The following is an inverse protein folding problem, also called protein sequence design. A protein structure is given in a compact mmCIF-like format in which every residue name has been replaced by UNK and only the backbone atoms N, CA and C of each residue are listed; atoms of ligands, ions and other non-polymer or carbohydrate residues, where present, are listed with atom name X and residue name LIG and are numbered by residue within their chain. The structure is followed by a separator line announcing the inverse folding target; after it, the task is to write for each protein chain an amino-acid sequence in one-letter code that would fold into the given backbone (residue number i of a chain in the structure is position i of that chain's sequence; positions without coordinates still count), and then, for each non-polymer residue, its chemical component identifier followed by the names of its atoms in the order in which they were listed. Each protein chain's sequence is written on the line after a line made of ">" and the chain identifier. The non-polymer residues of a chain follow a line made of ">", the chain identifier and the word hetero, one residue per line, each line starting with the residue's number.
data_IF_900154867052
#
_entry.id   IF_900154867052
#
_cell.length_a   1.000
_cell.length_b   1.000
_cell.length_c   1.000
_cell.angle_alpha   90.00
_cell.angle_beta   90.00
_cell.angle_gamma   90.00
#
_symmetry.space_group_name_H-M   'P 1'
#
loop_
_entity.id
_entity.type
_entity.pdbx_description
1 polymer ?
#
# COMPACT_ATOMS: atom_id res chain seq x y z
N UNK A 1 3.68 -5.90 17.28
CA UNK A 1 3.98 -4.62 17.66
C UNK A 1 3.76 -4.17 19.24
N UNK A 2 4.99 -4.37 19.60
CA UNK A 2 4.93 -3.76 21.09
C UNK A 2 4.16 -2.17 21.36
N UNK A 3 3.73 -2.22 22.35
CA UNK A 3 3.48 -1.04 23.00
C UNK A 3 4.13 -0.11 23.28
N UNK A 4 3.84 1.43 23.39
CA UNK A 4 4.63 2.79 23.60
C UNK A 4 5.23 3.39 22.43
N UNK A 5 4.50 3.63 21.02
CA UNK A 5 5.17 4.39 20.77
C UNK A 5 4.15 5.88 20.11
N UNK A 6 3.25 6.31 20.99
CA UNK A 6 2.78 7.49 20.58
C UNK A 6 3.46 8.47 19.64
N UNK A 7 3.28 8.68 18.17
CA UNK A 7 4.59 9.65 17.67
C UNK A 7 4.87 10.31 18.45
N UNK A 8 6.21 11.01 18.73
CA UNK A 8 6.77 12.12 19.15
C UNK A 8 5.94 13.41 18.37
N UNK A 9 5.61 13.22 17.88
CA UNK A 9 5.30 14.19 16.83
C UNK A 9 3.74 15.19 16.69
N UNK A 10 3.65 16.03 17.61
CA UNK A 10 2.45 16.39 18.86
C UNK A 10 1.28 16.88 17.33
N UNK A 11 1.57 17.24 16.33
CA UNK A 11 1.02 17.56 15.22
C UNK A 11 -0.20 16.09 14.67
N UNK A 12 0.58 15.00 14.63
CA UNK A 12 -0.17 14.03 14.22
C UNK A 12 -1.07 13.72 15.40
N UNK A 13 -1.12 13.70 16.44
CA UNK A 13 -1.73 13.64 17.71
C UNK A 13 -2.99 14.58 17.92
N UNK A 14 -2.88 16.19 17.39
CA UNK A 14 -3.82 17.22 17.26
C UNK A 14 -4.49 16.79 16.02
N UNK A 15 -3.85 16.62 15.05
CA UNK A 15 -4.63 16.45 13.53
C UNK A 15 -5.60 15.26 14.23
N UNK A 16 -5.55 13.71 14.59
CA UNK A 16 -6.61 13.05 15.17
C UNK A 16 -7.26 13.40 16.21
N UNK A 17 -6.94 14.33 17.14
CA UNK A 17 -8.05 14.85 17.99
C UNK A 17 -9.09 15.66 17.10
N UNK A 18 -8.54 16.69 15.98
CA UNK A 18 -9.57 17.11 15.35
C UNK A 18 -10.26 16.40 14.86
N UNK A 19 -9.81 15.22 13.71
CA UNK A 19 -10.51 14.13 13.25
C UNK A 19 -11.40 13.74 14.19
N UNK A 20 -11.58 13.11 15.67
CA UNK A 20 -12.31 12.66 16.43
C UNK A 20 -13.57 13.73 16.56
N UNK A 21 -13.28 15.11 16.72
CA UNK A 21 -14.23 16.15 17.26
C UNK A 21 -14.94 16.17 16.14
N UNK A 22 -14.47 16.28 14.51
CA UNK A 22 -14.94 17.23 13.49
C UNK A 22 -16.57 15.22 13.62
N UNK A 23 -15.58 14.60 13.34
CA UNK A 23 -16.70 13.01 13.58
C UNK A 23 -17.86 13.18 14.36
N UNK A 24 -17.74 13.58 15.78
CA UNK A 24 -18.56 13.79 16.83
C UNK A 24 -19.40 14.91 16.51
N UNK A 25 -19.13 15.80 15.54
CA UNK A 25 -19.95 17.21 15.88
C UNK A 25 -20.99 16.83 14.44
N UNK A 26 -20.33 16.17 13.18
CA UNK A 26 -21.00 15.88 11.83
C UNK A 26 -21.56 14.65 12.55
N UNK A 27 -21.60 13.98 13.71
CA UNK A 27 -22.95 12.72 13.99
C UNK A 27 -24.11 13.65 14.74
N UNK A 28 -23.85 14.67 15.56
CA UNK A 28 -24.92 15.16 16.34
C UNK A 28 -25.15 16.16 14.91
N UNK A 29 -24.90 17.00 14.20
CA UNK A 29 -25.64 17.52 13.41
C UNK A 29 -26.50 16.30 12.27
N UNK A 30 -25.69 15.39 12.42
CA UNK A 30 -26.66 14.34 11.40
C UNK A 30 -28.24 14.31 11.86
N UNK A 31 -27.70 13.93 13.13
CA UNK A 31 -29.30 13.56 13.99
C UNK A 31 -30.43 14.46 14.20
N UNK A 32 -29.64 15.81 14.66
CA UNK A 32 -30.47 17.17 14.62
C UNK A 32 -31.17 17.22 13.00
N UNK A 33 -30.55 16.99 12.36
CA UNK A 33 -31.20 17.34 10.93
C UNK A 33 -32.00 16.44 10.49
N UNK A 34 -31.97 14.92 11.54
CA UNK A 34 -32.99 13.87 11.17
C UNK A 34 -34.00 14.56 12.13
N UNK A 35 -34.12 14.66 13.32
CA UNK A 35 -35.29 15.10 14.19
C UNK A 35 -35.94 16.47 13.20
N UNK A 36 -34.92 17.32 12.79
CA UNK A 36 -35.55 18.15 12.41
C UNK A 36 -36.52 18.17 10.93
N UNK A 37 -36.07 16.86 10.22
CA UNK A 37 -37.09 16.39 8.89
C UNK A 37 -37.86 15.83 9.45
N UNK A 38 -37.86 15.24 10.59
CA UNK A 38 -39.40 14.55 11.54
C UNK A 38 -40.33 15.26 11.53
N UNK A 39 -39.86 16.52 12.14
CA UNK A 39 -40.76 17.29 12.86
C UNK A 39 -41.25 18.52 11.29
N UNK A 40 -40.52 18.49 10.30
CA UNK A 40 -40.62 18.83 9.01
C UNK A 40 -42.00 18.59 8.59
N UNK A 41 -41.96 17.08 8.51
CA UNK A 41 -43.02 15.79 7.66
C UNK A 41 -44.09 15.78 8.91
N UNK A 42 -44.02 16.18 10.32
CA UNK A 42 -45.29 16.31 11.25
C UNK A 42 -45.88 17.24 11.16
N UNK A 43 -45.73 18.52 10.69
CA UNK A 43 -46.17 19.59 10.33
C UNK A 43 -46.59 19.76 8.76
N UNK A 44 -46.30 19.24 7.87
CA UNK A 44 -46.72 19.40 6.42
C UNK A 44 -47.41 17.86 6.90
N UNK A 45 -47.94 16.97 7.48
CA UNK A 45 -48.82 16.14 7.76
C UNK A 45 -49.92 16.45 8.17
N UNK A 46 -49.54 17.49 9.33
CA UNK A 46 -51.13 17.96 10.42
C UNK A 46 -52.09 19.08 9.68
N UNK A 47 -51.17 20.05 8.08
CA UNK A 47 -52.34 20.86 7.81
C UNK A 47 -53.44 19.96 7.61
N UNK A 48 -54.75 20.72 8.04
CA UNK A 48 -56.12 19.86 7.82
C UNK A 48 -56.52 20.41 6.75
N UNK A 49 -57.42 19.27 5.81
CA UNK A 49 -57.72 19.85 4.13
C UNK A 49 -58.33 21.03 4.05
N UNK A 50 -59.10 21.93 4.57
CA UNK A 50 -59.06 23.62 4.21
C UNK A 50 -57.98 24.00 4.50
N UNK A 51 -56.89 24.30 5.27
CA UNK A 51 -55.52 24.69 4.90
C UNK A 51 -54.74 24.69 3.93
N UNK A 52 -54.80 23.61 3.37
CA UNK A 52 -54.14 22.89 2.13
C UNK A 52 -54.97 23.51 1.11
N UNK A 53 -56.36 23.79 0.78
CA UNK A 53 -56.93 24.23 -0.14
C UNK A 53 -56.34 25.84 -0.18
N UNK A 54 -56.00 26.37 0.60
CA UNK A 54 -55.56 27.66 0.72
C UNK A 54 -56.12 28.83 1.77
N UNK A 55 -57.30 28.36 2.43
CA UNK A 55 -58.04 28.62 3.70
C UNK A 55 -56.65 29.36 4.46
N UNK A 56 -56.52 30.70 4.84
CA UNK A 56 -55.24 30.80 5.60
C UNK A 56 -55.68 31.45 7.26
N UNK A 57 -55.28 30.93 8.20
CA UNK A 57 -56.17 31.07 9.60
C UNK A 57 -54.49 31.86 9.94
N UNK A 58 -54.59 32.32 11.37
CA UNK A 58 -53.32 32.56 11.99
C UNK A 58 -52.60 31.73 12.41
N UNK A 59 -53.08 30.42 12.71
CA UNK A 59 -52.55 29.30 13.09
C UNK A 59 -51.58 28.61 11.58
N UNK A 60 -52.24 28.33 10.50
CA UNK A 60 -52.09 27.96 9.52
C UNK A 60 -50.70 28.99 8.87
N UNK A 61 -50.60 29.95 8.99
CA UNK A 61 -49.59 30.86 9.02
C UNK A 61 -48.32 30.54 9.71
N UNK A 62 -48.83 30.58 11.24
CA UNK A 62 -47.68 30.24 11.50
C UNK A 62 -46.72 28.93 11.50
N UNK A 63 -47.53 28.00 11.36
CA UNK A 63 -46.93 26.76 10.63
C UNK A 63 -46.44 26.66 9.43
N UNK A 64 -47.15 26.87 8.57
CA UNK A 64 -45.65 27.87 7.20
C UNK A 64 -44.76 28.57 7.63
N UNK A 65 -44.79 29.71 8.88
CA UNK A 65 -43.45 29.95 8.98
C UNK A 65 -42.24 29.07 9.54
N UNK A 66 -43.04 28.28 10.65
CA UNK A 66 -42.16 27.44 10.96
C UNK A 66 -41.48 26.48 10.21
N UNK A 67 -42.40 26.01 9.40
CA UNK A 67 -41.81 24.89 7.85
C UNK A 67 -40.86 25.37 6.93
N UNK A 68 -41.24 27.10 7.17
CA UNK A 68 -39.90 28.02 5.87
C UNK A 68 -38.74 27.71 7.10
N UNK A 69 -39.19 28.38 8.38
CA UNK A 69 -37.84 27.97 9.50
C UNK A 69 -37.33 26.87 9.53
N UNK A 70 -37.45 25.95 9.57
CA UNK A 70 -37.35 24.60 9.72
C UNK A 70 -36.49 24.16 8.45
N UNK A 71 -37.15 24.23 6.92
CA UNK A 71 -36.52 24.58 6.02
C UNK A 71 -34.92 24.92 5.58
N UNK A 72 -35.27 26.13 5.99
CA UNK A 72 -33.57 27.02 6.16
C UNK A 72 -32.89 26.45 7.47
N UNK A 73 -33.21 26.24 8.29
CA UNK A 73 -32.30 25.62 9.47
C UNK A 73 -31.33 24.49 8.89
N UNK A 74 -32.36 23.14 8.57
CA UNK A 74 -32.14 21.81 7.25
C UNK A 74 -30.84 21.83 6.52
N UNK A 75 -30.97 22.93 5.94
CA UNK A 75 -30.19 23.85 4.91
C UNK A 75 -29.05 24.11 5.46
N UNK A 76 -28.90 24.89 6.31
CA UNK A 76 -27.78 25.40 7.15
C UNK A 76 -27.02 24.39 7.49
N UNK A 77 -27.51 23.41 8.67
CA UNK A 77 -27.00 22.04 8.95
C UNK A 77 -26.49 21.58 8.17
N UNK A 78 -27.01 21.26 6.74
CA UNK A 78 -26.55 20.31 5.68
C UNK A 78 -25.04 21.21 4.99
N UNK A 79 -25.28 22.53 5.26
CA UNK A 79 -24.60 23.08 4.79
C UNK A 79 -23.13 23.14 5.57
N UNK A 80 -23.27 23.34 7.12
CA UNK A 80 -22.52 23.30 7.53
C UNK A 80 -21.37 21.13 7.50
N UNK A 81 -22.54 20.33 7.26
CA UNK A 81 -21.66 19.51 7.67
C UNK A 81 -20.89 18.95 6.06
N UNK A 82 -20.97 19.71 5.05
CA UNK A 82 -20.12 19.53 3.88
C UNK A 82 -19.19 20.51 4.22
N UNK A 83 -19.09 21.49 4.64
CA UNK A 83 -17.73 21.87 5.50
C UNK A 83 -16.90 21.46 6.06
N UNK A 84 -17.34 20.37 6.97
CA UNK A 84 -16.66 19.68 8.14
C UNK A 84 -16.29 18.90 7.20
N UNK A 85 -16.95 18.07 6.24
CA UNK A 85 -16.49 16.83 5.55
C UNK A 85 -15.05 16.96 4.79
N UNK A 86 -15.29 18.22 3.55
CA UNK A 86 -13.92 19.08 3.43
C UNK A 86 -12.98 19.16 4.24
N UNK A 87 -13.49 19.53 5.43
CA UNK A 87 -12.30 20.09 6.25
C UNK A 87 -11.61 18.44 7.11
N UNK A 88 -12.10 17.63 7.21
CA UNK A 88 -12.00 16.16 7.38
C UNK A 88 -10.72 15.92 6.29
N UNK A 89 -11.40 15.76 4.96
CA UNK A 89 -10.67 15.53 3.76
C UNK A 89 -9.46 15.90 3.36
N UNK A 90 -9.35 17.27 3.90
CA UNK A 90 -8.09 17.93 3.84
C UNK A 90 -6.68 17.18 4.88
N UNK A 91 -7.61 17.15 6.34
CA UNK A 91 -7.04 17.26 7.43
C UNK A 91 -5.98 15.47 7.39
N UNK A 92 -7.04 14.79 6.68
CA UNK A 92 -6.66 13.29 6.63
C UNK A 92 -5.69 12.98 5.44
N UNK A 93 -5.76 13.72 4.51
CA UNK A 93 -4.09 13.80 3.57
C UNK A 93 -3.13 14.62 4.40
N UNK A 94 -3.63 15.82 5.02
CA UNK A 94 -2.42 16.05 6.14
C UNK A 94 -1.51 15.39 7.00
N UNK A 95 -2.48 14.53 7.49
CA UNK A 95 -2.11 13.41 8.64
C UNK A 95 -1.20 12.17 7.85
N UNK A 96 -2.03 11.51 6.91
CA UNK A 96 -1.26 10.65 6.55
C UNK A 96 0.12 10.92 6.22
N UNK A 97 0.24 12.08 5.23
CA UNK A 97 1.80 12.66 5.04
C UNK A 97 2.62 12.52 6.53
N UNK A 98 1.95 13.41 7.08
CA UNK A 98 2.80 13.03 8.16
C UNK A 98 3.14 12.14 9.06
N UNK A 99 2.31 10.87 8.79
CA UNK A 99 2.58 9.38 9.22
C UNK A 99 3.01 8.66 8.53
N UNK A 100 3.50 8.84 6.91
CA UNK A 100 4.59 8.39 6.03
C UNK A 100 5.71 9.11 6.47
N UNK A 101 6.14 10.39 6.91
CA UNK A 101 7.16 10.97 7.10
C UNK A 101 7.80 10.44 8.74
N UNK A 102 6.78 10.28 9.54
CA UNK A 102 6.93 9.74 10.99
C UNK A 102 7.51 8.10 10.68
N UNK A 103 7.19 7.20 9.98
CA UNK A 103 6.54 5.56 10.21
C UNK A 103 8.72 5.81 9.16
N UNK A 104 8.66 6.86 7.52
CA UNK A 104 10.08 7.50 7.54
C UNK A 104 11.13 6.79 7.86
N UNK A 105 11.01 7.57 9.36
CA UNK A 105 11.96 7.65 10.38
C UNK A 105 11.92 6.92 11.02
N UNK A 106 10.84 6.67 11.97
CA UNK A 106 10.64 5.25 13.09
C UNK A 106 10.77 4.34 12.67
N UNK A 107 10.31 3.88 11.84
CA UNK A 107 9.86 2.40 10.98
C UNK A 107 10.72 1.85 10.20
N UNK A 108 11.41 0.70 10.54
CA UNK A 108 12.36 0.11 9.87
C UNK A 108 11.55 -0.61 8.77
N UNK A 109 10.37 -1.25 9.04
CA UNK A 109 9.69 -2.19 8.19
C UNK A 109 9.20 -1.31 7.06
N UNK A 110 7.92 -0.23 7.46
CA UNK A 110 7.95 0.95 5.89
C UNK A 110 9.49 1.33 5.66
N UNK A 111 10.07 1.41 5.91
CA UNK A 111 11.33 2.35 5.70
C UNK A 111 11.94 1.21 4.42
N UNK A 112 11.70 -0.49 4.88
CA UNK A 112 11.91 -1.14 3.86
C UNK A 112 11.35 -1.42 2.42
N UNK A 113 9.27 -1.80 3.20
CA UNK A 113 8.75 -1.87 2.14
C UNK A 113 8.55 -0.37 1.05
N UNK A 114 9.15 1.15 1.45
CA UNK A 114 9.84 2.24 0.72
C UNK A 114 10.88 1.56 -0.26
N UNK A 115 12.23 0.91 0.33
CA UNK A 115 13.34 0.60 -0.56
C UNK A 115 13.22 0.33 -2.10
N UNK A 116 12.53 -1.04 -1.17
CA UNK A 116 11.86 -2.24 -1.99
C UNK A 116 11.31 -1.89 -3.47
N UNK A 117 10.65 -0.72 -3.55
CA UNK A 117 10.02 -0.47 -4.72
C UNK A 117 11.06 -0.22 -5.77
N UNK A 118 12.59 0.04 -5.37
CA UNK A 118 13.45 -0.17 -6.90
C UNK A 118 13.37 -1.51 -7.11
N UNK A 119 13.06 -2.56 -6.67
CA UNK A 119 13.29 -3.75 -7.73
C UNK A 119 11.95 -3.70 -9.02
N UNK A 120 11.14 -3.53 -8.22
CA UNK A 120 10.45 -3.27 -9.62
C UNK A 120 10.63 -2.52 -10.81
N UNK A 121 11.32 -0.97 -11.02
CA UNK A 121 11.81 -0.76 -11.78
C UNK A 121 12.81 -1.09 -12.50
N UNK A 122 13.76 -1.95 -11.49
CA UNK A 122 15.20 -2.32 -11.96
C UNK A 122 14.42 -4.04 -12.91
N UNK A 123 13.75 -4.49 -12.85
CA UNK A 123 13.21 -5.48 -13.49
C UNK A 123 12.76 -5.42 -14.72
N UNK A 124 12.15 -3.85 -14.27
CA UNK A 124 11.45 -3.57 -16.08
C UNK A 124 12.36 -3.06 -16.86
N UNK A 125 13.35 -2.47 -16.35
CA UNK A 125 14.50 -2.59 -17.10
C UNK A 125 15.75 -3.59 -17.71
N UNK A 126 15.49 -4.64 -16.97
CA UNK A 126 16.60 -5.68 -16.75
C UNK A 126 15.09 -6.46 -17.99
N UNK A 127 13.80 -6.64 -18.00
CA UNK A 127 13.35 -7.27 -19.07
C UNK A 127 13.36 -6.55 -20.24
N UNK A 128 13.83 -4.92 -20.09
CA UNK A 128 13.88 -4.57 -21.75
C UNK A 128 15.48 -4.84 -22.06
N UNK A 129 16.65 -5.31 -21.32
CA UNK A 129 17.84 -5.34 -21.74
C UNK A 129 18.18 -7.00 -22.25
N UNK A 130 17.08 -8.10 -21.41
CA UNK A 130 16.75 -9.11 -21.87
C UNK A 130 15.77 -9.35 -23.28
N UNK A 131 15.25 -8.52 -23.58
CA UNK A 131 14.25 -8.41 -24.80
C UNK A 131 15.44 -8.11 -26.04
N UNK A 132 16.17 -7.02 -25.79
CA UNK A 132 17.04 -6.72 -27.26
C UNK A 132 18.20 -8.02 -26.68
N UNK A 133 18.45 -8.95 -25.90
CA UNK A 133 19.28 -10.00 -25.80
C UNK A 133 18.62 -10.97 -26.25
N UNK A 134 16.94 -10.95 -26.36
CA UNK A 134 17.08 -12.05 -27.32
C UNK A 134 17.03 -11.71 -28.64
N UNK A 135 16.51 -10.64 -28.87
CA UNK A 135 16.41 -10.30 -30.40
C UNK A 135 18.38 -10.53 -31.09
N UNK A 136 19.40 -9.51 -30.26
CA UNK A 136 20.94 -9.64 -30.59
C UNK A 136 20.59 -11.37 -31.08
N UNK A 137 20.36 -12.13 -30.10
CA UNK A 137 20.89 -14.08 -30.18
C UNK A 137 20.13 -14.22 -31.55
N UNK A 138 18.41 -14.20 -31.69
CA UNK A 138 17.76 -14.56 -32.73
C UNK A 138 18.38 -14.11 -34.21
N UNK A 139 19.09 -12.68 -34.09
CA UNK A 139 19.92 -12.77 -35.39
C UNK A 139 20.86 -13.17 -35.62
N UNK A 140 22.32 -13.62 -34.44
CA UNK A 140 22.96 -14.69 -34.36
C UNK A 140 22.56 -15.78 -34.84
N UNK A 141 21.47 -16.52 -34.48
CA UNK A 141 20.87 -17.61 -34.73
C UNK A 141 20.28 -18.15 -36.38
N UNK A 142 20.21 -16.37 -36.90
CA UNK A 142 19.90 -16.37 -38.07
C UNK A 142 21.14 -16.47 -39.27
N UNK A 143 22.02 -15.80 -38.83
CA UNK A 143 23.47 -15.91 -39.26
C UNK A 143 23.99 -17.13 -39.30
N UNK A 144 24.45 -17.77 -38.29
CA UNK A 144 24.70 -18.82 -38.31
C UNK A 144 23.91 -20.30 -39.01
N UNK A 145 22.49 -19.67 -39.52
CA UNK A 145 22.01 -20.43 -39.91
C UNK A 145 22.37 -20.67 -41.95
N UNK A 146 22.63 -19.62 -42.06
CA UNK A 146 22.88 -18.98 -43.29
C UNK A 146 24.01 -19.44 -43.63
N UNK A 147 25.03 -19.21 -42.80
CA UNK A 147 26.18 -19.50 -43.14
C UNK A 147 26.64 -21.16 -42.80
N UNK A 148 26.01 -22.02 -42.16
CA UNK A 148 25.83 -23.04 -42.36
C UNK A 148 25.66 -23.98 -43.44
N UNK A 149 24.51 -23.21 -44.14
CA UNK A 149 23.44 -24.02 -45.31
C UNK A 149 24.97 -23.05 -46.72
N UNK A 150 25.31 -22.40 -46.72
CA UNK A 150 26.44 -21.83 -47.54
C UNK A 150 27.58 -22.71 -47.79
N UNK A 151 27.59 -23.12 -46.12
CA UNK A 151 29.30 -23.41 -46.23
C UNK A 151 29.40 -24.70 -45.88
N UNK A 152 29.02 -25.86 -46.11
CA UNK A 152 28.87 -27.29 -45.78
C UNK A 152 29.81 -27.63 -46.90
N UNK A 153 30.55 -27.88 -46.55
CA UNK A 153 31.37 -29.21 -47.44
C UNK A 153 30.84 -30.49 -47.62
N UNK A 154 30.30 -31.13 -48.56
CA UNK A 154 29.58 -32.05 -48.53
C UNK A 154 31.03 -33.24 -48.47
N UNK A 155 31.94 -33.13 -49.18
CA UNK A 155 32.88 -34.01 -49.48
C UNK A 155 33.38 -34.41 -48.09
N UNK A 156 33.84 -33.38 -47.26
CA UNK A 156 34.40 -33.48 -45.72
C UNK A 156 33.32 -33.88 -44.89
N UNK A 157 32.05 -33.37 -45.13
CA UNK A 157 31.03 -33.65 -44.35
C UNK A 157 31.31 -32.49 -42.97
N UNK A 158 31.66 -31.44 -43.21
CA UNK A 158 32.36 -30.21 -42.29
C UNK A 158 31.80 -28.87 -42.62
N UNK A 159 31.70 -28.57 -41.97
CA UNK A 159 31.27 -26.90 -42.16
C UNK A 159 32.98 -26.25 -41.79
N UNK A 160 32.75 -25.08 -42.94
CA UNK A 160 34.09 -24.16 -43.37
C UNK A 160 34.41 -23.54 -41.84
N UNK A 161 35.23 -22.81 -41.65
CA UNK A 161 35.76 -22.04 -40.42
C UNK A 161 35.07 -20.77 -40.14
N UNK A 162 34.78 -19.76 -41.70
CA UNK A 162 34.18 -19.13 -41.12
C UNK A 162 32.44 -19.27 -41.01
N UNK A 163 31.83 -20.64 -40.54
CA UNK A 163 30.62 -20.73 -40.40
C UNK A 163 30.79 -21.32 -39.07
N UNK A 164 31.75 -21.94 -38.23
CA UNK A 164 31.86 -22.14 -37.20
C UNK A 164 32.04 -20.62 -36.36
N UNK A 165 32.62 -19.15 -37.40
CA UNK A 165 32.71 -18.23 -36.60
C UNK A 165 31.55 -17.87 -35.95
N UNK A 166 30.55 -18.05 -37.03
CA UNK A 166 29.12 -17.66 -36.74
C UNK A 166 28.40 -18.34 -35.62
N UNK A 167 29.00 -19.70 -35.42
CA UNK A 167 28.13 -20.46 -34.16
C UNK A 167 28.84 -19.75 -33.08
N UNK A 168 30.06 -19.35 -33.23
CA UNK A 168 30.94 -18.89 -32.31
C UNK A 168 30.15 -17.33 -31.78
N UNK A 169 30.09 -16.43 -32.61
CA UNK A 169 28.95 -14.85 -32.67
C UNK A 169 27.63 -15.50 -31.85
N UNK A 170 26.89 -16.24 -32.25
CA UNK A 170 25.84 -16.62 -32.07
C UNK A 170 25.71 -17.33 -30.50
N UNK A 171 26.82 -17.79 -30.22
CA UNK A 171 27.14 -18.86 -28.78
C UNK A 171 27.40 -17.05 -28.05
N UNK A 172 28.03 -16.26 -28.35
CA UNK A 172 28.44 -14.59 -27.79
C UNK A 172 27.04 -14.09 -26.93
N UNK A 173 26.11 -14.10 -28.51
CA UNK A 173 24.79 -13.52 -27.87
C UNK A 173 24.06 -14.51 -27.07
N UNK A 174 23.83 -15.68 -26.96
CA UNK A 174 23.08 -16.84 -26.10
C UNK A 174 23.78 -16.57 -25.11
N UNK A 175 24.93 -16.01 -24.69
CA UNK A 175 25.76 -15.92 -23.03
C UNK A 175 24.99 -14.53 -22.48
N UNK A 176 24.63 -13.59 -23.97
CA UNK A 176 24.08 -12.00 -22.95
C UNK A 176 22.84 -12.69 -22.55
N UNK A 177 21.93 -13.88 -22.84
CA UNK A 177 20.73 -14.10 -22.68
C UNK A 177 20.49 -14.49 -21.70
N UNK A 178 21.43 -15.68 -21.49
CA UNK A 178 21.57 -16.08 -20.27
C UNK A 178 22.36 -15.36 -19.09
N UNK A 179 23.41 -14.19 -19.15
CA UNK A 179 23.39 -13.29 -18.58
C UNK A 179 22.18 -12.44 -17.58
N UNK A 180 21.42 -12.03 -18.68
CA UNK A 180 20.02 -10.90 -18.71
C UNK A 180 19.18 -12.06 -17.84
N UNK A 181 18.99 -13.29 -18.01
CA UNK A 181 17.72 -13.76 -17.43
C UNK A 181 18.74 -13.95 -16.11
N UNK A 182 19.97 -14.14 -15.66
CA UNK A 182 20.73 -14.63 -14.61
C UNK A 182 20.07 -12.89 -13.33
N UNK A 183 20.62 -12.45 -13.84
CA UNK A 183 20.09 -10.36 -13.40
C UNK A 183 19.15 -10.82 -13.10
N UNK A 184 18.07 -10.74 -14.02
CA UNK A 184 16.73 -10.85 -13.66
C UNK A 184 16.02 -11.75 -12.44
N UNK A 185 16.56 -12.74 -12.24
CA UNK A 185 15.96 -14.09 -11.28
C UNK A 185 17.09 -12.99 -9.63
N UNK A 186 18.10 -12.72 -9.95
CA UNK A 186 18.89 -12.41 -9.02
C UNK A 186 18.05 -10.92 -8.75
N UNK A 187 17.24 -10.33 -9.56
CA UNK A 187 16.42 -8.94 -8.76
C UNK A 187 15.38 -9.33 -7.80
N UNK A 188 14.68 -10.66 -8.74
CA UNK A 188 13.60 -11.09 -7.62
C UNK A 188 13.98 -11.74 -6.31
N UNK A 189 14.83 -12.33 -6.24
CA UNK A 189 15.90 -13.07 -5.13
C UNK A 189 15.93 -11.86 -4.04
N UNK A 190 16.58 -10.76 -4.92
CA UNK A 190 17.04 -9.58 -4.11
C UNK A 190 15.87 -9.31 -3.02
N UNK A 191 14.57 -9.11 -4.06
CA UNK A 191 13.14 -8.36 -3.20
C UNK A 191 12.86 -9.33 -2.01
N UNK A 192 12.64 -10.69 -2.70
CA UNK A 192 12.22 -12.07 -1.69
C UNK A 192 12.96 -12.08 -0.28
N UNK A 193 14.32 -11.54 -0.89
CA UNK A 193 15.28 -11.81 0.34
C UNK A 193 15.15 -10.40 1.05
N UNK A 194 14.74 -8.86 0.74
CA UNK A 194 14.23 -8.28 1.82
C UNK A 194 13.00 -8.08 2.25
N UNK A 195 12.10 -8.46 1.70
CA UNK A 195 10.65 -8.16 1.75
C UNK A 195 10.51 -9.51 3.28
N UNK A 196 11.20 -10.58 3.50
CA UNK A 196 10.79 -11.98 3.85
C UNK A 196 10.26 -11.97 5.09
N UNK A 197 10.32 -10.49 5.86
CA UNK A 197 10.56 -10.58 7.48
C UNK A 197 9.22 -9.11 7.49
N UNK A 198 8.76 -8.67 6.37
CA UNK A 198 7.92 -7.14 5.96
C UNK A 198 6.72 -7.97 5.98
N UNK A 199 5.92 -6.71 6.08
CA UNK A 199 4.27 -7.11 5.83
C UNK A 199 4.31 -7.29 4.21
N UNK A 200 5.22 -7.19 3.20
CA UNK A 200 5.28 -7.32 1.90
C UNK A 200 5.65 -8.85 1.53
N UNK A 201 6.04 -9.47 2.61
CA UNK A 201 6.76 -11.18 2.27
C UNK A 201 5.58 -12.10 1.08
N UNK A 202 4.40 -11.47 0.86
CA UNK A 202 3.34 -12.11 0.39
C UNK A 202 3.64 -11.91 -1.62
N UNK A 203 4.20 -11.09 -1.19
CA UNK A 203 4.46 -10.12 -2.83
C UNK A 203 5.43 -11.32 -3.64
N UNK A 204 4.94 -12.14 -4.24
CA UNK A 204 6.44 -12.81 -5.32
C UNK A 204 6.59 -11.89 -6.85
N UNK A 205 7.91 -11.59 -7.15
CA UNK A 205 8.36 -11.32 -8.29
C UNK A 205 8.34 -12.41 -9.05
N UNK A 206 7.73 -12.29 -10.46
CA UNK A 206 8.39 -13.20 -11.62
C UNK A 206 9.49 -13.32 -11.65
N UNK A 207 9.54 -14.39 -12.44
CA UNK A 207 10.79 -15.31 -12.88
C UNK A 207 10.94 -15.90 -14.33
N UNK A 208 12.01 -15.63 -14.66
CA UNK A 208 12.37 -16.16 -16.06
C UNK A 208 12.99 -17.46 -15.81
N UNK A 209 12.43 -18.46 -17.30
CA UNK A 209 12.99 -20.08 -17.17
C UNK A 209 14.99 -19.76 -18.05
N UNK A 210 15.30 -20.37 -16.70
CA UNK A 210 16.73 -20.51 -18.10
C UNK A 210 16.82 -21.10 -18.91
N UNK A 211 17.42 -20.74 -20.31
CA UNK A 211 17.41 -21.21 -21.51
C UNK A 211 18.14 -21.83 -21.59
N UNK A 212 19.74 -21.62 -21.09
CA UNK A 212 20.94 -22.09 -21.49
C UNK A 212 21.36 -21.78 -23.08
N UNK A 213 21.14 -20.89 -23.91
CA UNK A 213 21.48 -20.26 -25.10
C UNK A 213 22.58 -20.96 -25.62
N UNK A 214 23.54 -20.32 -24.82
CA UNK A 214 25.11 -20.85 -25.20
C UNK A 214 25.27 -22.01 -25.44
N UNK A 215 25.03 -22.45 -24.66
CA UNK A 215 25.45 -24.33 -24.61
C UNK A 215 24.34 -24.92 -25.91
N UNK A 216 23.56 -24.31 -25.86
CA UNK A 216 22.31 -24.45 -26.67
C UNK A 216 23.25 -25.19 -28.38
N UNK A 217 23.48 -23.67 -28.30
CA UNK A 217 24.37 -23.38 -29.59
C UNK A 217 25.76 -24.10 -29.71
N UNK A 218 26.41 -24.49 -28.54
CA UNK A 218 27.42 -25.55 -28.97
C UNK A 218 27.17 -26.69 -29.34
N UNK A 219 26.10 -27.37 -28.90
CA UNK A 219 25.24 -28.73 -28.88
C UNK A 219 25.25 -28.41 -30.41
N UNK A 220 23.98 -27.77 -30.90
CA UNK A 220 23.78 -27.20 -32.46
C UNK A 220 24.84 -27.44 -33.67
N UNK A 221 26.06 -27.03 -33.42
CA UNK A 221 26.98 -27.16 -33.83
C UNK A 221 27.35 -28.33 -33.94
N UNK A 222 27.76 -29.08 -33.16
CA UNK A 222 28.42 -30.56 -33.18
C UNK A 222 27.57 -31.88 -33.96
N UNK A 223 26.19 -31.19 -34.16
CA UNK A 223 25.67 -31.73 -34.92
C UNK A 223 25.28 -32.21 -36.44
N UNK A 224 24.81 -32.74 -37.07
CA UNK A 224 24.52 -32.97 -38.70
C UNK A 224 24.01 -31.87 -39.23
N UNK A 225 23.91 -31.57 -40.59
CA UNK A 225 23.18 -30.21 -40.95
C UNK A 225 21.91 -30.09 -41.01
N UNK A 226 21.49 -31.33 -41.23
CA UNK A 226 20.11 -31.44 -40.85
C UNK A 226 19.30 -31.34 -39.53
N UNK A 227 19.92 -31.43 -38.65
CA UNK A 227 19.11 -31.82 -37.13
C UNK A 227 20.03 -30.25 -36.65
N UNK A 228 21.14 -29.47 -37.18
CA UNK A 228 21.59 -28.77 -36.82
C UNK A 228 20.17 -27.24 -37.06
N UNK A 229 19.95 -27.50 -38.27
CA UNK A 229 19.10 -26.62 -39.61
C UNK A 229 17.48 -26.80 -38.49
N UNK A 230 17.09 -27.45 -38.29
CA UNK A 230 15.91 -28.10 -37.24
C UNK A 230 15.61 -27.40 -35.80
N UNK A 231 17.09 -28.08 -35.10
CA UNK A 231 16.95 -27.02 -34.05
C UNK A 231 17.40 -25.99 -33.71
N UNK A 232 17.80 -24.93 -34.96
CA UNK A 232 18.14 -23.54 -34.89
C UNK A 232 16.09 -23.03 -35.47
N UNK A 233 15.83 -23.64 -36.35
CA UNK A 233 14.63 -22.91 -36.68
C UNK A 233 13.95 -22.90 -35.35
N UNK A 234 13.75 -24.94 -34.70
CA UNK A 234 12.61 -24.58 -33.39
C UNK A 234 13.41 -23.95 -32.33
N UNK A 235 14.58 -23.04 -32.41
CA UNK A 235 14.82 -22.08 -31.78
C UNK A 235 14.82 -21.02 -31.66
N UNK A 236 14.33 -20.87 -32.98
CA UNK A 236 14.16 -19.21 -33.36
C UNK A 236 12.31 -19.09 -32.88
N UNK A 237 11.79 -20.45 -33.61
CA UNK A 237 10.11 -19.90 -33.37
C UNK A 237 9.69 -19.94 -31.69
N UNK A 238 10.33 -20.80 -30.88
CA UNK A 238 10.18 -20.73 -29.76
C UNK A 238 10.65 -19.17 -28.42
N UNK A 239 11.72 -18.83 -29.28
CA UNK A 239 12.06 -17.27 -29.32
C UNK A 239 11.06 -16.25 -29.62
N UNK A 240 10.65 -16.18 -30.43
CA UNK A 240 9.93 -15.44 -31.29
C UNK A 240 8.12 -15.49 -30.47
N UNK A 241 7.69 -16.91 -30.26
CA UNK A 241 6.74 -17.00 -29.68
C UNK A 241 6.79 -16.47 -28.29
N UNK A 242 8.03 -16.31 -27.44
CA UNK A 242 8.09 -16.14 -26.01
C UNK A 242 8.32 -14.33 -25.91
N UNK A 243 8.76 -13.80 -27.54
CA UNK A 243 8.47 -12.46 -27.23
C UNK A 243 7.15 -11.96 -27.71
N UNK A 244 6.34 -12.72 -28.51
CA UNK A 244 5.25 -12.03 -28.58
C UNK A 244 3.54 -12.39 -27.82
N UNK A 245 3.92 -13.80 -26.07
CA UNK A 245 3.36 -13.69 -25.83
C UNK A 245 3.82 -13.93 -24.47
N UNK A 246 4.85 -14.49 -23.76
CA UNK A 246 5.46 -14.56 -22.51
C UNK A 246 6.07 -13.26 -21.78
N UNK A 247 6.38 -12.74 -23.00
CA UNK A 247 7.42 -11.76 -22.54
C UNK A 247 6.21 -10.63 -22.06
N UNK A 248 5.26 -9.65 -22.77
CA UNK A 248 4.35 -9.34 -22.41
C UNK A 248 3.59 -9.45 -21.40
N UNK A 249 3.24 -10.99 -21.03
CA UNK A 249 2.67 -11.45 -19.72
C UNK A 249 2.99 -10.91 -18.63
N UNK A 250 4.63 -11.62 -18.62
CA UNK A 250 5.75 -11.04 -17.31
C UNK A 250 5.56 -9.96 -17.41
N UNK A 251 5.28 -8.34 -18.41
CA UNK A 251 5.40 -7.33 -17.95
C UNK A 251 3.85 -6.92 -17.38
N UNK A 252 3.25 -7.55 -17.74
CA UNK A 252 1.68 -7.52 -16.68
C UNK A 252 1.58 -7.75 -15.60
N UNK A 253 2.54 -9.06 -14.88
CA UNK A 253 2.97 -9.87 -13.92
C UNK A 253 3.51 -8.65 -12.84
N UNK A 254 4.58 -8.02 -13.38
CA UNK A 254 5.34 -7.18 -12.89
C UNK A 254 4.60 -5.99 -12.50
N UNK A 255 3.73 -5.12 -13.35
CA UNK A 255 2.65 -4.04 -12.97
C UNK A 255 1.58 -4.62 -11.94
N UNK A 256 1.43 -5.59 -11.91
CA UNK A 256 0.42 -5.98 -10.89
C UNK A 256 1.12 -6.39 -9.82
N UNK A 257 2.33 -7.27 -9.61
CA UNK A 257 3.07 -6.85 -8.28
C UNK A 257 3.34 -5.44 -7.67
N UNK A 258 3.68 -4.75 -9.10
CA UNK A 258 3.93 -2.99 -8.64
C UNK A 258 2.45 -2.75 -7.46
N UNK A 259 1.39 -2.71 -8.39
CA UNK A 259 0.37 -2.32 -7.96
C UNK A 259 -0.32 -2.70 -6.71
N UNK A 260 0.06 -3.84 -6.10
CA UNK A 260 0.10 -4.90 -4.69
C UNK A 260 0.82 -4.09 -3.64
N UNK A 261 2.16 -3.96 -4.62
CA UNK A 261 3.07 -3.35 -3.03
C UNK A 261 2.39 -2.15 -2.49
N UNK A 262 1.92 -1.28 -3.97
CA UNK A 262 1.29 0.20 -3.05
C UNK A 262 0.34 0.27 -2.59
N UNK A 263 -0.71 -1.13 -2.85
CA UNK A 263 -2.17 -1.18 -2.23
C UNK A 263 -1.59 -1.49 -0.69
N UNK A 264 -0.78 -2.57 -0.37
CA UNK A 264 -0.29 -3.22 0.87
C UNK A 264 0.51 -2.03 1.54
N UNK A 265 1.26 -1.20 1.06
CA UNK A 265 2.04 -0.42 1.67
C UNK A 265 0.77 1.21 1.96
N UNK A 266 -0.09 1.37 0.98
CA UNK A 266 -1.17 2.43 1.88
C UNK A 266 -1.91 1.44 2.57
N UNK A 267 -2.49 0.43 2.79
CA UNK A 267 -2.73 -0.40 3.88
C UNK A 267 -2.00 -0.36 5.27
N UNK A 268 -0.58 -0.67 5.17
CA UNK A 268 0.45 -0.31 6.17
C UNK A 268 -0.08 0.95 7.26
N UNK A 269 -0.11 2.01 5.94
CA UNK A 269 -0.19 3.17 6.51
C UNK A 269 -1.54 3.81 7.12
N UNK A 270 -2.94 3.12 6.82
CA UNK A 270 -3.91 3.90 7.50
C UNK A 270 -4.30 2.57 8.62
N UNK A 271 -4.24 1.26 8.83
CA UNK A 271 -3.81 0.54 9.99
C UNK A 271 -3.19 0.58 11.05
N UNK A 272 -1.91 1.38 10.95
CA UNK A 272 -0.96 2.52 11.68
C UNK A 272 -1.88 3.63 12.02
N UNK A 273 -2.62 4.44 11.63
CA UNK A 273 -2.82 5.72 11.43
C UNK A 273 -4.81 5.01 12.60
N UNK A 274 -5.34 4.10 11.89
CA UNK A 274 -6.17 3.43 12.37
C UNK A 274 -5.93 3.02 14.27
N UNK A 275 -4.98 2.32 14.58
CA UNK A 275 -3.99 2.13 15.75
C UNK A 275 -4.04 3.19 16.87
N UNK A 276 -3.82 4.75 16.18
CA UNK A 276 -3.40 5.68 16.69
C UNK A 276 -4.61 6.11 17.22
N UNK A 277 -5.71 6.47 16.16
CA UNK A 277 -6.77 6.75 16.37
C UNK A 277 -7.65 5.93 17.73
N UNK A 278 -7.54 4.89 17.39
CA UNK A 278 -8.44 3.87 18.59
C UNK A 278 -7.34 4.28 20.36
N UNK A 279 -6.08 4.30 19.84
CA UNK A 279 -5.25 4.72 21.23
C UNK A 279 -5.87 6.01 22.12
N UNK A 280 -5.52 7.61 21.10
CA UNK A 280 -6.15 8.84 21.51
C UNK A 280 -7.34 8.46 22.27
N UNK A 281 -8.62 7.67 21.21
CA UNK A 281 -9.62 7.97 21.69
C UNK A 281 -9.91 7.48 23.32
N UNK A 282 -9.16 6.18 23.46
CA UNK A 282 -8.97 5.62 25.11
C UNK A 282 -8.32 6.55 25.68
N UNK A 283 -7.35 7.37 25.40
CA UNK A 283 -6.96 8.39 26.10
C UNK A 283 -7.68 9.54 26.78
N UNK A 284 -8.41 10.37 25.64
CA UNK A 284 -9.62 11.30 25.74
C UNK A 284 -10.92 10.76 26.51
N UNK A 285 -11.24 9.52 26.47
CA UNK A 285 -12.55 8.80 27.57
C UNK A 285 -11.73 9.01 28.77
N UNK A 286 -10.54 8.53 29.41
CA UNK A 286 -10.12 7.87 30.24
C UNK A 286 -9.68 10.02 31.17
N UNK A 287 -9.29 10.77 29.95
CA UNK A 287 -9.70 12.08 30.66
C UNK A 287 -11.02 12.88 30.85
N UNK A 288 -11.86 12.20 30.15
CA UNK A 288 -13.74 12.86 30.64
C UNK A 288 -14.01 11.76 31.55
N UNK A 289 -13.51 11.01 32.09
CA UNK A 289 -13.78 10.55 33.32
C UNK A 289 -13.86 11.28 34.54
N UNK A 290 -14.85 11.87 35.37
CA UNK A 290 -14.18 12.88 36.50
C UNK A 290 -13.73 11.53 37.47
N UNK A 291 -12.65 11.65 37.84
CA UNK A 291 -11.95 10.62 38.86
C UNK A 291 -12.61 11.22 40.12
N UNK A 292 -13.42 10.35 40.50
CA UNK A 292 -14.37 9.50 41.56
C UNK A 292 -12.80 9.29 42.50
N UNK A 293 -12.11 9.15 42.37
CA UNK A 293 -10.67 8.65 43.15
C UNK A 293 -10.38 9.82 43.70
N UNK A 294 -10.78 11.16 43.49
CA UNK A 294 -10.28 12.58 43.84
C UNK A 294 -10.88 13.13 45.67
N UNK A 295 -11.93 12.43 45.48
CA UNK A 295 -12.70 12.30 46.76
C UNK A 295 -12.54 11.37 47.93
N UNK A 296 -11.72 10.50 47.55
CA UNK A 296 -11.41 9.34 48.59
C UNK A 296 -10.30 9.94 49.45
N UNK A 297 -9.23 10.81 48.98
CA UNK A 297 -7.89 11.22 49.53
C UNK A 297 -8.25 12.15 50.55
N UNK A 298 -9.32 13.07 50.62
CA UNK A 298 -9.87 14.30 51.52
C UNK A 298 -10.67 14.07 52.43
N UNK A 299 -11.23 12.63 52.67
CA UNK A 299 -11.91 12.55 53.93
C UNK A 299 -11.42 11.71 55.31
N UNK A 300 -10.30 12.53 55.51
CA UNK A 300 -9.92 11.30 56.60
C UNK A 300 -8.63 12.56 56.94
N UNK A 301 -8.97 13.57 57.11
CA UNK A 301 -8.20 15.33 57.67
C UNK A 301 -9.44 15.65 58.28
N UNK A 302 -10.31 15.00 59.58
CA UNK A 302 -10.74 15.69 60.51
C UNK A 302 -11.25 14.39 61.38
N UNK A 303 -10.86 14.47 62.57
CA UNK A 303 -11.27 14.83 63.73
C UNK A 303 -9.91 15.36 64.83
N UNK A 304 -10.26 15.67 65.65
CA UNK A 304 -9.36 16.55 67.03
C UNK A 304 -9.09 15.34 67.80
N UNK A 305 -7.53 15.60 68.89
CA UNK A 305 -7.62 15.80 70.04
C UNK A 305 -7.59 14.78 71.09
N UNK A 306 -7.14 14.84 72.13
CA UNK A 306 -6.61 14.61 73.56
C UNK A 306 -5.82 12.68 73.76
N UNK A 307 -4.61 12.69 74.32
CA UNK A 307 -4.04 13.33 75.66
C UNK A 307 -3.61 12.47 76.27
N UNK A 308 -2.40 12.39 76.55
CA UNK A 308 -1.60 11.85 77.77
C UNK A 308 -1.70 10.34 77.91
N UNK A 309 -0.45 9.68 78.31
CA UNK A 309 1.10 10.13 79.49
C UNK A 309 2.09 9.30 79.06
N UNK A 310 3.16 9.37 78.99
CA UNK A 310 4.50 9.45 79.79
C UNK A 310 4.62 7.68 80.11
N UNK A 311 5.92 7.33 80.94
CA UNK A 311 6.99 7.25 79.77
C UNK A 311 7.77 5.67 79.83
N UNK A 312 8.97 5.78 79.19
CA UNK A 312 10.43 5.03 80.23
C UNK A 312 11.14 4.71 78.40
N UNK A 313 11.81 5.34 78.38
CA UNK A 313 13.72 5.44 78.29
C UNK A 313 14.28 4.25 79.07
N UNK A 314 15.57 3.45 78.67
CA UNK A 314 16.66 3.81 78.17
C UNK A 314 17.36 2.97 77.10
N UNK A 315 18.18 3.52 76.14
CA UNK A 315 19.67 2.87 75.84
C UNK A 315 20.28 2.04 75.68
N UNK A 316 21.04 2.20 74.98
CA UNK A 316 22.15 1.10 74.09
C UNK A 316 21.56 -0.10 72.93
N UNK A 317 22.29 -0.51 71.92
CA UNK A 317 23.78 -0.07 71.52
C UNK A 317 23.92 -1.04 70.44
N UNK A 318 24.94 -0.49 69.36
CA UNK A 318 25.87 -1.21 68.68
C UNK A 318 25.32 -2.01 67.97
N UNK A 319 25.37 -2.47 66.08
CA UNK A 319 26.48 -2.47 65.70
C UNK A 319 26.08 -1.66 64.35
#
# INVERSE_FOLDING_TARGET
>A
MDASLLPSTPQIIKNIEEELRLNQEVSQLKTSVREMKTRLQQLESSFTLTERVGFVTEASENKRREISALATAINGQISVIKDRAERWKTLCAETERLLERFLSESDQEYRTGVRVKVFYRDLRKSLGDFQQAILDFLKGLGQARAAMCAQYDAQNRAFHANAHERFDEAAASGQRVDRAIRHFNDLADGHTDETRQTYLSHISLPRLTILHARQSVHTIREQDIATAHSHIDGAIDRLEKFLQTDLPALAEQIRAADSEHDETTTRYVEQYWEHLRHQIWQELQRGSTPSQHARSRLRLRRQPDSGDSHPTSPALQNV
#
